data_IF_830985990488
#
_entry.id   IF_830985990488
#
_cell.length_a   1.000
_cell.length_b   1.000
_cell.length_c   1.000
_cell.angle_alpha   90.00
_cell.angle_beta   90.00
_cell.angle_gamma   90.00
#
_symmetry.space_group_name_H-M   'P 1'
#
loop_
_entity.id
_entity.type
_entity.pdbx_description
1 polymer ?
#
# COMPACT_ATOMS: atom_id res chain seq x y z
N UNK A 1 -24.36 -48.28 -9.28
CA UNK A 1 -24.49 -48.01 -7.61
C UNK A 1 -24.65 -46.61 -7.55
N UNK A 2 -26.20 -45.69 -7.61
CA UNK A 2 -26.42 -44.37 -7.12
C UNK A 2 -26.28 -43.87 -5.60
N UNK A 3 -25.69 -43.66 -5.16
CA UNK A 3 -26.20 -42.78 -3.37
C UNK A 3 -26.80 -41.17 -3.74
N UNK A 4 -27.80 -41.54 -3.63
CA UNK A 4 -28.69 -40.06 -3.20
C UNK A 4 -28.31 -39.39 -1.99
N UNK A 5 -28.20 -37.88 -2.42
CA UNK A 5 -27.81 -37.03 -1.41
C UNK A 5 -28.95 -36.34 -1.04
N UNK A 6 -30.13 -36.24 -0.19
CA UNK A 6 -31.02 -35.39 0.67
C UNK A 6 -31.24 -33.63 0.58
N UNK A 7 -32.02 -33.30 -0.56
CA UNK A 7 -32.09 -31.66 -0.76
C UNK A 7 -32.87 -31.13 1.03
N UNK A 8 -32.02 -30.10 0.63
CA UNK A 8 -32.26 -28.60 2.23
C UNK A 8 -33.48 -28.78 2.14
N UNK A 9 -34.24 -28.34 3.55
CA UNK A 9 -35.10 -27.99 4.45
C UNK A 9 -35.01 -26.29 4.23
N UNK A 10 -36.06 -25.36 3.78
CA UNK A 10 -36.39 -24.09 4.00
C UNK A 10 -36.98 -24.39 5.27
N UNK A 11 -36.11 -22.89 6.07
CA UNK A 11 -36.10 -22.54 7.56
C UNK A 11 -37.48 -21.48 7.24
N UNK A 12 -38.78 -21.56 7.56
CA UNK A 12 -39.84 -20.67 7.62
C UNK A 12 -39.72 -19.51 8.98
N UNK A 13 -40.23 -18.36 8.51
CA UNK A 13 -40.26 -17.39 9.19
C UNK A 13 -41.34 -17.43 10.61
N UNK A 14 -40.54 -17.30 11.75
CA UNK A 14 -41.87 -17.49 12.91
C UNK A 14 -41.76 -15.72 13.53
N UNK A 15 -42.97 -15.72 13.06
CA UNK A 15 -43.30 -13.74 13.68
C UNK A 15 -43.79 -14.45 15.50
N UNK A 16 -43.19 -13.97 16.56
CA UNK A 16 -43.43 -13.80 17.86
C UNK A 16 -43.55 -12.34 17.99
N UNK A 17 -44.81 -12.45 18.44
CA UNK A 17 -45.65 -11.66 19.09
C UNK A 17 -45.85 -12.18 20.30
N UNK A 18 -45.30 -10.82 21.66
CA UNK A 18 -45.16 -10.99 22.84
C UNK A 18 -45.15 -9.70 23.92
N UNK A 19 -47.04 -9.02 24.26
CA UNK A 19 -47.15 -8.40 25.01
C UNK A 19 -46.01 -8.28 26.39
N UNK A 20 -46.00 -6.80 27.07
CA UNK A 20 -45.52 -6.23 28.45
C UNK A 20 -44.76 -7.05 29.62
N UNK A 21 -44.08 -7.75 29.92
CA UNK A 21 -44.50 -7.70 31.96
C UNK A 21 -43.27 -6.91 32.53
N UNK A 22 -44.32 -5.81 33.30
CA UNK A 22 -43.49 -5.18 34.41
C UNK A 22 -43.38 -5.85 34.81
N UNK A 23 -42.03 -5.39 35.62
CA UNK A 23 -41.20 -5.40 37.13
C UNK A 23 -40.24 -4.52 37.42
N UNK A 24 -40.49 -3.67 38.29
CA UNK A 24 -39.57 -3.09 39.54
C UNK A 24 -38.36 -2.45 39.21
N UNK A 25 -38.45 -1.20 39.63
CA UNK A 25 -37.38 0.09 39.66
C UNK A 25 -36.16 -0.70 40.94
N UNK A 26 -35.33 -0.60 39.62
CA UNK A 26 -33.81 0.40 39.83
C UNK A 26 -33.26 1.45 38.98
N UNK A 27 -33.18 2.33 39.04
CA UNK A 27 -32.97 3.49 38.10
C UNK A 27 -31.39 3.31 38.09
N UNK A 28 -31.08 2.82 37.37
CA UNK A 28 -29.49 2.65 36.41
C UNK A 28 -29.05 4.01 36.04
N UNK A 29 -27.86 4.52 36.85
CA UNK A 29 -27.01 5.98 36.65
C UNK A 29 -26.74 6.27 34.65
N UNK A 30 -27.23 6.54 34.08
CA UNK A 30 -27.05 6.86 33.09
C UNK A 30 -25.34 7.03 32.90
N UNK A 31 -24.45 6.40 32.56
CA UNK A 31 -23.18 6.87 32.25
C UNK A 31 -22.89 7.65 31.42
N UNK A 32 -22.07 8.89 31.98
CA UNK A 32 -22.56 9.89 30.50
C UNK A 32 -21.29 9.44 29.91
N UNK A 33 -21.47 9.55 28.16
CA UNK A 33 -20.65 9.73 26.89
C UNK A 33 -19.50 10.81 27.28
N UNK A 34 -18.75 10.20 27.60
CA UNK A 34 -17.46 11.57 26.97
C UNK A 34 -17.99 12.10 25.60
N UNK A 35 -17.89 13.51 25.94
CA UNK A 35 -18.22 14.69 25.19
C UNK A 35 -16.94 14.55 24.65
N UNK A 36 -16.59 14.37 23.59
CA UNK A 36 -15.52 14.66 23.01
C UNK A 36 -15.48 16.08 22.58
N UNK A 37 -14.56 17.07 22.73
CA UNK A 37 -14.34 18.68 22.46
C UNK A 37 -14.67 18.79 20.91
N UNK A 38 -15.51 19.71 20.41
CA UNK A 38 -15.40 19.83 19.04
C UNK A 38 -13.99 21.03 19.29
N UNK A 39 -12.48 20.63 18.84
CA UNK A 39 -11.55 21.45 18.87
C UNK A 39 -11.96 22.03 17.59
N UNK A 40 -11.67 23.67 17.55
CA UNK A 40 -11.59 24.44 16.52
C UNK A 40 -10.80 24.10 15.10
N UNK A 41 -11.33 24.09 14.24
CA UNK A 41 -10.67 24.11 12.83
C UNK A 41 -9.22 25.26 12.91
N UNK A 42 -8.36 24.12 13.47
CA UNK A 42 -6.98 24.56 13.29
C UNK A 42 -6.76 24.95 11.94
N UNK A 43 -6.93 26.47 11.26
CA UNK A 43 -6.71 26.64 9.82
C UNK A 43 -5.47 26.32 9.49
N UNK A 44 -5.16 25.62 8.68
CA UNK A 44 -3.73 25.23 8.29
C UNK A 44 -3.24 26.04 6.94
N UNK A 45 -1.95 26.42 7.61
CA UNK A 45 -1.54 27.55 7.13
C UNK A 45 -1.04 27.00 5.80
N UNK A 46 -1.88 27.38 4.60
CA UNK A 46 -1.23 27.26 3.47
C UNK A 46 -0.28 27.94 3.02
N UNK A 47 1.23 27.82 3.45
CA UNK A 47 2.50 28.12 2.61
C UNK A 47 2.36 28.33 1.23
N UNK A 48 3.34 29.15 0.81
CA UNK A 48 3.30 29.13 -1.03
C UNK A 48 3.28 28.05 -1.53
N UNK A 49 2.43 27.47 -2.36
CA UNK A 49 2.55 26.04 -2.89
C UNK A 49 3.98 25.76 -3.55
N UNK A 50 4.69 24.87 -3.22
CA UNK A 50 5.83 24.29 -3.67
C UNK A 50 5.18 23.35 -4.82
N UNK A 51 5.82 23.68 -5.97
CA UNK A 51 5.64 22.63 -7.39
C UNK A 51 4.90 21.57 -7.03
N UNK A 52 3.82 21.46 -7.74
CA UNK A 52 2.48 20.21 -7.32
C UNK A 52 2.93 19.10 -8.28
N UNK A 53 4.00 18.83 -8.83
CA UNK A 53 5.09 17.69 -9.45
C UNK A 53 4.42 16.66 -9.04
N UNK A 54 3.84 16.34 -7.74
CA UNK A 54 3.32 15.80 -7.09
C UNK A 54 2.59 15.14 -7.34
N UNK A 55 1.52 15.38 -8.39
CA UNK A 55 0.13 15.45 -8.62
C UNK A 55 0.24 14.93 -9.76
N UNK A 56 1.53 14.79 -10.21
CA UNK A 56 1.55 13.68 -11.79
C UNK A 56 1.49 12.64 -11.69
N UNK A 57 1.56 12.04 -10.24
CA UNK A 57 1.72 10.74 -9.63
C UNK A 57 0.24 9.88 -9.87
N UNK A 58 -1.07 11.02 -9.40
CA UNK A 58 -2.33 10.47 -10.64
C UNK A 58 -2.93 9.93 -11.87
N UNK A 59 -1.71 10.69 -12.30
CA UNK A 59 -2.03 10.39 -13.94
C UNK A 59 -1.34 8.73 -14.23
N UNK A 60 -0.57 8.34 -13.70
CA UNK A 60 0.07 7.02 -14.32
C UNK A 60 -0.69 6.00 -13.20
N UNK A 61 -0.28 6.41 -11.84
CA UNK A 61 -1.14 5.20 -10.56
C UNK A 61 -2.70 5.53 -10.63
N UNK A 62 -3.23 6.72 -10.51
CA UNK A 62 -4.80 6.69 -10.35
C UNK A 62 -5.35 6.49 -12.12
N UNK A 63 -4.82 6.31 -12.84
CA UNK A 63 -5.99 6.43 -14.08
C UNK A 63 -6.86 5.11 -14.06
N UNK A 64 -5.98 4.40 -13.64
CA UNK A 64 -6.84 2.94 -13.38
C UNK A 64 -7.18 2.33 -12.04
N UNK A 65 -7.36 2.77 -10.71
CA UNK A 65 -7.09 2.92 -9.68
C UNK A 65 -8.14 2.00 -9.08
N UNK A 66 -8.87 1.32 -9.85
CA UNK A 66 -9.69 0.49 -9.67
C UNK A 66 -9.15 -0.82 -9.87
N UNK A 67 -8.61 -1.12 -11.05
CA UNK A 67 -8.03 -2.37 -11.59
C UNK A 67 -6.60 -2.16 -10.67
N UNK A 68 -6.03 -1.31 -10.65
CA UNK A 68 -4.96 -1.21 -9.60
C UNK A 68 -5.19 -1.92 -8.29
N UNK A 69 -6.39 -1.55 -7.42
CA UNK A 69 -6.39 -2.23 -6.38
C UNK A 69 -7.18 -3.40 -6.12
N UNK A 70 -7.80 -3.97 -7.65
CA UNK A 70 -8.46 -5.33 -7.34
C UNK A 70 -7.77 -6.13 -7.81
N UNK A 71 -6.37 -6.04 -8.86
CA UNK A 71 -6.17 -6.92 -9.46
C UNK A 71 -4.62 -6.73 -9.26
N UNK A 72 -3.84 -5.57 -8.96
CA UNK A 72 -2.24 -5.21 -8.87
C UNK A 72 -1.99 -5.10 -7.33
N UNK A 73 -2.79 -4.82 -6.85
CA UNK A 73 -2.30 -4.25 -5.08
C UNK A 73 -2.37 -5.81 -4.56
N UNK A 74 -3.47 -6.57 -4.50
CA UNK A 74 -3.99 -7.96 -3.67
C UNK A 74 -2.78 -8.90 -3.59
N UNK A 75 -1.56 -8.56 -4.56
CA UNK A 75 -0.33 -9.58 -4.45
C UNK A 75 0.70 -9.16 -3.50
N UNK A 76 0.10 -7.84 -3.06
CA UNK A 76 1.37 -6.90 -2.18
C UNK A 76 1.00 -7.90 -0.98
N UNK A 77 0.25 -8.53 -0.93
CA UNK A 77 -0.25 -9.00 0.31
C UNK A 77 0.59 -9.89 1.61
N UNK A 78 1.88 -10.21 1.01
CA UNK A 78 2.74 -11.28 1.18
C UNK A 78 3.73 -9.96 1.71
N UNK A 79 4.23 -9.05 0.91
CA UNK A 79 5.25 -7.87 1.53
C UNK A 79 4.36 -7.44 2.77
N UNK A 80 3.17 -6.66 2.93
CA UNK A 80 2.33 -6.00 3.79
C UNK A 80 2.58 -7.02 5.02
N UNK A 81 2.22 -7.90 5.02
CA UNK A 81 2.16 -9.09 6.07
C UNK A 81 3.62 -9.25 6.97
N UNK A 82 3.98 -9.63 5.54
CA UNK A 82 6.17 -10.42 6.20
C UNK A 82 6.62 -8.78 6.74
N UNK A 83 6.35 -7.61 6.42
CA UNK A 83 6.74 -6.02 7.19
C UNK A 83 6.51 -6.10 8.23
N UNK A 84 4.43 -5.87 8.42
CA UNK A 84 4.40 -5.72 9.47
C UNK A 84 4.73 -7.01 10.48
N UNK A 85 4.72 -7.69 10.29
CA UNK A 85 4.87 -8.74 11.65
C UNK A 85 6.79 -8.76 11.71
N UNK A 86 7.37 -8.25 11.29
CA UNK A 86 8.46 -8.03 10.97
C UNK A 86 9.23 -6.33 11.64
N UNK A 87 8.19 -5.64 11.76
CA UNK A 87 7.96 -4.76 12.94
C UNK A 87 7.15 -5.17 13.84
N UNK A 88 6.45 -6.04 14.06
CA UNK A 88 5.51 -6.09 15.21
C UNK A 88 4.60 -5.49 15.42
N UNK A 89 3.69 -4.89 14.55
CA UNK A 89 2.92 -4.52 14.51
C UNK A 89 1.63 -4.69 15.25
N UNK A 90 0.84 -4.15 16.13
CA UNK A 90 0.29 -4.01 17.33
C UNK A 90 -0.65 -2.91 17.72
N UNK A 91 -1.35 -3.55 18.68
CA UNK A 91 -2.81 -2.40 18.78
C UNK A 91 -2.09 -0.98 19.71
N UNK A 92 -0.55 -1.40 20.13
CA UNK A 92 0.09 -0.04 21.11
C UNK A 92 0.84 0.63 19.33
N UNK A 93 0.39 0.13 18.58
CA UNK A 93 0.82 1.29 17.58
C UNK A 93 0.39 2.32 16.85
N UNK A 94 0.39 3.53 16.56
CA UNK A 94 0.19 4.36 15.66
C UNK A 94 1.15 4.35 14.95
N UNK A 95 0.74 3.84 13.21
CA UNK A 95 1.06 3.33 12.03
C UNK A 95 0.73 4.51 10.80
N UNK A 96 1.60 4.94 10.08
CA UNK A 96 1.37 5.86 9.19
C UNK A 96 1.65 4.87 8.08
N UNK A 97 1.02 4.74 7.28
CA UNK A 97 1.78 4.57 5.43
C UNK A 97 1.80 5.24 4.55
N UNK A 98 3.33 5.69 4.27
CA UNK A 98 3.30 6.69 3.27
C UNK A 98 3.63 6.02 1.93
N UNK A 99 2.86 6.82 0.90
CA UNK A 99 2.51 6.45 -0.52
C UNK A 99 1.64 5.16 -0.51
N UNK A 100 0.61 5.08 0.66
CA UNK A 100 -0.78 3.86 0.61
C UNK A 100 -1.48 3.47 -0.23
N UNK A 101 -1.28 3.88 -1.29
CA UNK A 101 -2.13 3.32 -2.47
C UNK A 101 -3.48 3.22 -2.52
N UNK A 102 -4.04 1.92 -2.77
CA UNK A 102 -5.39 2.00 -2.50
C UNK A 102 -5.92 1.47 -0.86
N UNK A 103 -4.90 1.41 -0.08
CA UNK A 103 -4.67 1.26 1.11
C UNK A 103 -5.28 -0.20 2.15
N UNK A 104 -4.57 -0.92 1.01
CA UNK A 104 -4.83 -2.53 2.06
C UNK A 104 -3.78 -2.79 2.84
N UNK A 105 -2.69 -2.01 2.49
CA UNK A 105 -1.21 -2.55 4.11
C UNK A 105 -1.98 -1.46 5.25
N UNK A 106 -3.14 -0.87 5.16
CA UNK A 106 -3.17 0.35 6.46
C UNK A 106 -4.65 -1.27 6.92
N UNK A 107 -5.07 -1.24 5.77
CA UNK A 107 -6.57 -2.77 6.59
C UNK A 107 -5.86 -3.55 7.55
N UNK A 108 -4.86 -4.28 6.66
CA UNK A 108 -3.92 -5.63 7.18
C UNK A 108 -3.21 -4.99 8.35
N UNK A 109 -2.79 -3.69 8.45
CA UNK A 109 -2.45 -3.42 10.09
C UNK A 109 -3.48 -2.81 11.21
N UNK A 110 -4.73 -2.39 10.53
CA UNK A 110 -5.65 -2.11 11.53
C UNK A 110 -6.33 -3.40 12.15
N UNK A 111 -6.21 -4.72 11.32
CA UNK A 111 -6.64 -6.21 11.36
C UNK A 111 -5.76 -6.72 13.11
N UNK A 112 -4.20 -5.70 12.77
CA UNK A 112 -3.41 -6.22 14.07
C UNK A 112 -3.72 -5.32 15.24
N UNK A 113 -4.67 -4.60 15.17
CA UNK A 113 -5.24 -3.54 16.44
C UNK A 113 -4.70 -2.27 16.31
N UNK A 114 -3.41 -1.86 15.43
CA UNK A 114 -3.01 -0.57 15.25
C UNK A 114 -3.85 0.64 14.92
N UNK A 115 -3.83 2.15 15.59
CA UNK A 115 -4.08 3.41 15.01
C UNK A 115 -3.33 3.71 13.39
N UNK A 116 -4.13 3.79 12.72
CA UNK A 116 -3.42 3.58 11.37
C UNK A 116 -3.89 5.17 10.84
N UNK A 117 -2.99 5.58 9.82
CA UNK A 117 -3.40 7.27 9.15
C UNK A 117 -2.69 6.33 7.52
N UNK A 118 -2.62 7.35 6.39
CA UNK A 118 -2.46 7.32 5.26
C UNK A 118 -1.89 8.51 4.09
N UNK A 119 -1.12 8.17 3.36
CA UNK A 119 -0.83 9.10 2.60
C UNK A 119 -0.66 9.25 1.20
N UNK A 120 -1.22 9.38 0.04
CA UNK A 120 -0.69 8.94 -0.92
C UNK A 120 -1.00 10.41 -1.91
N UNK A 121 -0.23 10.42 -3.04
CA UNK A 121 -0.23 11.28 -3.95
C UNK A 121 -1.42 11.12 -4.71
N UNK A 122 -2.05 10.32 -5.21
CA UNK A 122 -3.25 9.93 -6.00
C UNK A 122 -4.54 10.02 -5.65
N UNK A 123 -5.32 11.16 -5.78
CA UNK A 123 -6.94 11.16 -5.30
C UNK A 123 -7.69 10.15 -5.87
N UNK A 124 -7.45 9.57 -7.00
CA UNK A 124 -8.16 8.21 -6.87
C UNK A 124 -7.99 6.98 -6.26
N UNK A 125 -6.71 6.78 -5.44
CA UNK A 125 -6.39 5.99 -5.42
C UNK A 125 -6.61 5.92 -3.87
N UNK A 126 -6.73 7.48 -3.20
CA UNK A 126 -7.21 7.57 -1.76
C UNK A 126 -8.87 7.34 -1.64
N UNK A 127 -9.53 7.78 -2.56
CA UNK A 127 -10.87 7.85 -2.57
C UNK A 127 -10.83 6.13 -2.42
N UNK A 128 -10.48 5.11 -3.01
CA UNK A 128 -10.83 3.64 -2.69
C UNK A 128 -9.82 3.51 -1.68
N UNK A 129 -8.68 3.92 -0.90
CA UNK A 129 -8.39 3.89 0.24
C UNK A 129 -9.43 4.21 1.56
N UNK A 130 -10.48 5.17 1.34
CA UNK A 130 -10.91 5.66 2.08
C UNK A 130 -12.35 5.10 2.02
N UNK A 131 -12.63 4.62 1.12
CA UNK A 131 -14.08 3.39 1.06
C UNK A 131 -13.25 2.20 1.79
N UNK A 132 -12.32 1.64 1.76
CA UNK A 132 -11.71 0.74 1.87
C UNK A 132 -11.76 1.12 3.85
N UNK A 133 -11.10 1.71 4.22
CA UNK A 133 -10.87 1.96 5.71
C UNK A 133 -11.20 3.27 6.32
N UNK A 134 -13.09 2.95 6.41
CA UNK A 134 -13.65 4.38 6.53
C UNK A 134 -13.58 4.90 7.92
N UNK A 135 -13.02 4.66 8.81
CA UNK A 135 -12.60 4.84 10.45
C UNK A 135 -10.78 5.57 10.70
N UNK A 136 -10.10 5.43 9.10
CA UNK A 136 -8.87 5.96 9.41
C UNK A 136 -8.68 7.09 8.28
N UNK A 137 -7.93 7.81 9.22
CA UNK A 137 -7.53 9.33 8.18
C UNK A 137 -6.23 8.84 7.39
N UNK A 138 -6.95 9.02 5.87
CA UNK A 138 -6.23 8.87 5.07
C UNK A 138 -6.09 10.38 4.20
N UNK A 139 -4.97 11.00 3.82
CA UNK A 139 -4.77 12.83 2.79
C UNK A 139 -4.14 12.32 1.94
N UNK A 140 -4.42 12.96 0.26
CA UNK A 140 -3.85 13.49 -0.80
C UNK A 140 -2.85 14.32 -0.63
N UNK A 141 -1.96 13.95 -0.58
CA UNK A 141 -0.59 15.08 -0.02
C UNK A 141 1.04 14.02 -0.96
N UNK A 142 1.75 14.93 -0.62
CA UNK A 142 2.90 14.99 -0.42
C UNK A 142 4.10 14.15 0.31
N UNK A 143 4.70 12.90 0.00
CA UNK A 143 5.66 12.09 0.63
C UNK A 143 6.66 13.22 1.14
N UNK A 144 7.41 14.15 0.53
CA UNK A 144 8.09 15.31 0.78
C UNK A 144 7.85 16.19 1.76
N UNK A 145 6.91 16.70 2.58
CA UNK A 145 5.61 17.32 3.00
C UNK A 145 4.43 16.49 4.01
N UNK A 146 4.88 15.97 4.68
CA UNK A 146 3.97 14.96 5.82
C UNK A 146 3.26 16.04 6.40
N UNK A 147 1.57 16.09 6.51
CA UNK A 147 0.88 17.02 7.29
C UNK A 147 0.86 16.40 8.71
N UNK A 148 1.59 15.91 9.38
CA UNK A 148 1.62 15.41 10.52
C UNK A 148 2.86 15.97 11.52
N UNK A 149 2.21 16.45 12.53
CA UNK A 149 3.73 17.03 13.58
C UNK A 149 4.76 15.73 13.83
N UNK A 150 6.00 16.29 14.63
CA UNK A 150 7.28 15.62 14.93
C UNK A 150 6.72 14.56 15.74
N UNK A 151 7.16 13.39 15.65
CA UNK A 151 6.84 12.09 16.99
C UNK A 151 6.06 11.70 17.20
N UNK A 152 4.87 11.97 16.25
CA UNK A 152 3.51 11.62 16.19
C UNK A 152 3.26 9.92 15.73
N UNK A 153 4.19 9.46 15.33
CA UNK A 153 3.80 7.88 14.67
C UNK A 153 4.41 6.92 15.85
N UNK A 154 4.73 5.37 16.08
CA UNK A 154 5.35 4.57 16.50
C UNK A 154 6.01 3.86 15.33
N UNK A 155 5.41 3.45 14.05
CA UNK A 155 5.54 2.87 13.05
C UNK A 155 5.10 3.36 11.81
N UNK A 156 6.31 3.89 10.65
CA UNK A 156 6.10 4.41 9.30
C UNK A 156 5.98 3.31 8.25
N UNK A 157 5.44 2.71 7.59
CA UNK A 157 5.81 2.12 6.00
C UNK A 157 5.57 2.77 4.99
N UNK A 158 5.71 2.15 4.60
CA UNK A 158 6.21 2.68 2.63
C UNK A 158 6.25 1.15 1.39
N UNK A 159 5.67 1.14 0.94
CA UNK A 159 5.52 -0.35 0.42
C UNK A 159 5.27 0.62 -1.25
N UNK A 160 6.94 -0.17 -1.67
CA UNK A 160 7.79 0.56 -2.87
C UNK A 160 7.30 1.69 -3.72
N UNK A 161 6.91 2.85 -2.67
CA UNK A 161 6.41 4.09 -2.87
C UNK A 161 7.90 5.26 -2.86
N UNK A 162 8.95 4.69 -2.03
CA UNK A 162 10.05 5.86 -2.20
C UNK A 162 11.06 5.62 -2.74
N UNK A 163 11.39 5.92 -4.05
CA UNK A 163 12.39 5.79 -4.49
C UNK A 163 13.59 6.53 -4.60
N UNK A 164 14.55 6.25 -5.30
CA UNK A 164 16.10 7.26 -5.08
C UNK A 164 15.92 8.14 -5.67
N UNK A 165 14.92 8.90 -5.96
CA UNK A 165 14.83 10.18 -6.27
C UNK A 165 14.06 11.21 -5.49
N UNK A 166 13.45 10.63 -4.25
CA UNK A 166 12.78 11.27 -3.35
C UNK A 166 13.35 10.98 -1.74
N UNK A 167 15.12 11.38 -1.47
CA UNK A 167 15.92 11.19 -0.43
C UNK A 167 14.35 12.42 0.78
N UNK A 168 14.07 13.03 0.59
CA UNK A 168 13.64 14.36 1.36
C UNK A 168 12.16 13.52 2.11
N UNK A 169 11.68 12.27 1.43
CA UNK A 169 10.99 11.26 2.13
C UNK A 169 11.00 10.54 3.17
N UNK A 170 12.23 10.20 3.13
CA UNK A 170 13.10 9.72 4.54
C UNK A 170 13.10 10.61 5.64
N UNK A 171 13.87 11.88 5.55
CA UNK A 171 13.66 12.89 6.14
C UNK A 171 12.22 13.15 6.91
N UNK A 172 11.41 13.22 6.10
CA UNK A 172 9.98 13.44 6.92
C UNK A 172 9.46 12.00 7.28
N UNK A 173 9.85 10.90 7.21
CA UNK A 173 9.63 9.76 7.64
C UNK A 173 10.12 9.70 9.42
N UNK A 174 11.41 10.10 9.19
CA UNK A 174 12.30 10.45 10.68
C UNK A 174 11.95 11.41 11.31
N UNK A 175 11.42 12.47 10.82
CA UNK A 175 10.51 13.51 11.31
C UNK A 175 10.10 13.38 11.87
N UNK A 176 8.51 12.17 11.89
CA UNK A 176 7.26 12.28 12.28
C UNK A 176 7.20 10.87 13.09
N UNK A 177 8.33 9.72 13.11
CA UNK A 177 8.30 9.15 14.50
C UNK A 177 8.58 9.60 15.48
N UNK A 178 8.43 9.03 16.42
CA UNK A 178 8.88 9.14 17.73
C UNK A 178 10.09 8.15 17.98
N UNK A 179 11.41 9.03 19.10
CA UNK A 179 12.22 8.58 19.62
C UNK A 179 11.78 7.06 19.49
N UNK A 180 12.48 5.87 19.50
CA UNK A 180 12.39 4.37 19.32
C UNK A 180 11.47 3.78 18.40
N UNK A 181 10.68 4.98 17.61
CA UNK A 181 9.78 4.02 16.41
C UNK A 181 10.38 3.69 15.26
N UNK A 182 9.88 2.99 14.63
CA UNK A 182 10.22 1.28 13.40
C UNK A 182 10.02 2.28 12.38
N UNK A 183 10.90 2.52 11.37
CA UNK A 183 10.18 2.15 9.85
C UNK A 183 10.50 0.91 9.08
N UNK A 184 9.74 0.78 8.15
CA UNK A 184 9.88 -0.17 7.58
C UNK A 184 9.42 0.07 5.47
N UNK A 185 10.34 -0.21 5.16
CA UNK A 185 10.60 0.54 4.08
C UNK A 185 10.93 -1.02 2.83
N UNK A 186 9.85 -0.84 1.66
CA UNK A 186 10.19 -1.88 0.58
C UNK A 186 10.49 -1.45 -0.57
N UNK A 187 11.36 -2.08 -1.48
CA UNK A 187 11.78 -1.10 -2.69
C UNK A 187 12.27 -2.45 -3.80
N UNK A 188 12.29 -2.26 -4.87
CA UNK A 188 12.51 -3.45 -6.17
C UNK A 188 13.88 -3.69 -5.92
N UNK A 189 13.79 -5.05 -5.93
CA UNK A 189 15.52 -5.63 -5.88
C UNK A 189 15.96 -6.01 -7.15
N UNK A 190 17.41 -6.97 -7.02
CA UNK A 190 17.70 -7.12 -8.38
C UNK A 190 16.73 -7.84 -9.67
N UNK A 191 15.79 -7.19 -10.37
CA UNK A 191 14.83 -7.53 -11.32
C UNK A 191 15.16 -8.55 -11.82
N UNK A 192 16.27 -8.16 -12.89
CA UNK A 192 17.02 -9.12 -14.00
C UNK A 192 17.46 -10.22 -13.32
N UNK A 193 17.65 -10.24 -12.09
CA UNK A 193 17.96 -12.35 -11.77
C UNK A 193 17.17 -12.56 -11.12
N UNK A 194 15.74 -12.45 -11.26
CA UNK A 194 14.76 -13.09 -10.70
C UNK A 194 13.70 -13.72 -11.81
N UNK A 195 13.46 -14.79 -11.58
CA UNK A 195 12.31 -15.83 -12.36
C UNK A 195 11.33 -15.04 -12.96
N UNK A 196 10.65 -14.30 -12.36
CA UNK A 196 9.13 -13.40 -12.75
C UNK A 196 10.19 -11.92 -13.51
N UNK A 197 10.98 -12.23 -13.95
CA UNK A 197 11.90 -10.58 -14.87
C UNK A 197 10.74 -10.45 -15.99
N UNK A 198 10.25 -11.60 -16.42
CA UNK A 198 9.26 -11.03 -17.83
C UNK A 198 8.08 -10.72 -17.55
N UNK A 199 7.35 -11.05 -16.36
CA UNK A 199 6.34 -9.62 -16.18
C UNK A 199 6.85 -8.10 -15.89
N UNK A 200 7.77 -7.54 -15.99
CA UNK A 200 7.98 -6.36 -16.81
C UNK A 200 8.61 -5.92 -17.76
N UNK A 201 8.47 -6.99 -18.87
CA UNK A 201 9.23 -6.65 -20.03
C UNK A 201 8.37 -5.71 -20.86
N UNK A 202 6.95 -5.74 -20.66
CA UNK A 202 6.54 -4.24 -21.03
C UNK A 202 6.79 -3.16 -21.07
N UNK A 203 7.41 -2.65 -19.90
CA UNK A 203 7.68 -1.56 -19.23
C UNK A 203 8.86 -0.97 -20.02
N UNK A 204 10.07 -1.96 -20.92
CA UNK A 204 10.53 -1.60 -21.89
C UNK A 204 10.22 -0.98 -23.22
N UNK A 205 8.91 -0.79 -23.84
CA UNK A 205 8.03 0.05 -24.35
C UNK A 205 7.68 1.31 -24.46
N UNK A 206 8.38 1.66 -22.89
CA UNK A 206 8.23 3.23 -22.67
C UNK A 206 9.16 3.67 -23.27
N UNK A 207 9.02 4.97 -23.99
CA UNK A 207 10.32 5.86 -24.64
C UNK A 207 11.13 5.93 -23.43
N UNK A 208 13.12 6.29 -24.35
CA UNK A 208 13.82 6.84 -23.09
C UNK A 208 13.32 7.99 -22.34
N UNK A 209 13.34 7.61 -21.12
CA UNK A 209 12.95 7.98 -19.96
C UNK A 209 12.98 9.41 -19.79
N UNK A 210 11.57 10.30 -20.21
CA UNK A 210 11.75 11.52 -19.70
C UNK A 210 11.36 11.56 -18.15
N UNK A 211 11.05 10.56 -17.31
CA UNK A 211 10.73 10.69 -15.61
C UNK A 211 11.84 10.38 -15.07
N UNK A 212 12.75 11.16 -14.20
CA UNK A 212 13.55 10.54 -13.97
C UNK A 212 13.43 9.18 -12.78
N UNK A 213 12.47 9.08 -12.18
CA UNK A 213 12.67 7.91 -11.36
C UNK A 213 12.43 6.93 -11.76
N UNK A 214 11.81 6.20 -13.08
CA UNK A 214 11.97 5.12 -13.71
C UNK A 214 13.60 3.82 -12.96
N UNK A 215 13.95 4.93 -13.72
CA UNK A 215 15.67 3.86 -13.54
C UNK A 215 16.32 4.21 -12.22
N UNK A 216 15.37 5.35 -11.06
CA UNK A 216 15.79 4.97 -9.61
C UNK A 216 15.10 4.00 -8.48
N UNK A 217 13.79 3.28 -9.31
CA UNK A 217 12.87 2.83 -8.37
C UNK A 217 13.69 1.33 -7.85
N UNK A 218 14.85 0.88 -8.62
CA UNK A 218 15.63 -0.24 -8.71
C UNK A 218 17.22 0.27 -7.93
N UNK A 219 17.05 1.48 -7.54
CA UNK A 219 18.56 1.77 -7.22
C UNK A 219 18.60 1.57 -5.60
N UNK A 220 17.44 1.79 -4.83
CA UNK A 220 18.01 1.54 -3.22
C UNK A 220 17.71 0.28 -2.75
N UNK A 221 17.22 -0.27 -4.15
CA UNK A 221 17.53 -1.97 -4.00
C UNK A 221 19.10 -2.46 -3.87
N UNK A 222 20.21 -2.11 -4.50
CA UNK A 222 21.50 -2.51 -4.78
C UNK A 222 21.79 -2.66 -3.32
N UNK A 223 23.11 -3.40 -3.47
CA UNK A 223 23.66 -3.29 -1.98
C UNK A 223 24.70 -2.47 -1.07
N UNK A 224 23.96 -2.18 -0.22
CA UNK A 224 24.64 -0.77 0.62
C UNK A 224 23.53 0.48 0.56
N UNK A 225 23.02 0.50 -0.78
CA UNK A 225 22.32 2.21 -1.43
C UNK A 225 21.29 2.44 -0.24
N UNK A 226 20.37 1.38 0.01
CA UNK A 226 19.01 1.73 1.01
C UNK A 226 19.97 1.74 2.26
N UNK A 227 20.60 1.13 2.79
CA UNK A 227 21.33 1.20 3.92
C UNK A 227 22.07 2.61 4.48
N UNK A 228 22.50 3.01 3.34
CA UNK A 228 23.15 4.24 3.34
C UNK A 228 22.35 5.41 3.19
N UNK A 229 21.18 5.42 2.69
CA UNK A 229 19.95 6.24 2.51
C UNK A 229 19.45 6.34 4.20
N UNK A 230 18.83 5.43 4.51
CA UNK A 230 18.66 5.57 6.20
C UNK A 230 19.60 5.62 6.96
N UNK A 231 20.79 5.43 6.98
CA UNK A 231 22.05 6.00 7.89
C UNK A 231 21.92 7.44 7.50
N UNK A 232 22.29 7.59 6.42
CA UNK A 232 22.28 9.57 6.15
C UNK A 232 21.39 10.12 6.67
N UNK A 233 20.07 9.60 6.88
CA UNK A 233 18.71 9.89 7.79
C UNK A 233 18.52 9.73 9.09
N UNK A 234 20.13 9.26 9.81
CA UNK A 234 19.61 9.34 11.33
C UNK A 234 18.96 7.77 12.01
N UNK A 235 18.66 7.15 11.18
CA UNK A 235 18.37 5.76 11.38
C UNK A 235 19.31 4.78 12.03
N UNK A 236 19.12 4.21 12.78
CA UNK A 236 19.96 2.86 13.62
C UNK A 236 19.28 1.87 13.47
N UNK A 237 20.52 0.37 13.92
CA UNK A 237 19.50 -1.08 13.87
C UNK A 237 18.97 -1.26 12.14
N UNK A 238 19.58 -0.79 11.14
CA UNK A 238 19.00 -0.65 10.04
C UNK A 238 19.47 -2.70 9.39
N UNK A 239 18.61 -3.10 9.06
CA UNK A 239 17.93 -4.32 8.59
C UNK A 239 17.75 -4.50 7.30
N UNK A 240 18.55 -4.82 6.49
CA UNK A 240 18.35 -5.44 5.04
C UNK A 240 17.74 -6.55 4.75
N UNK A 241 16.32 -7.20 4.39
CA UNK A 241 15.66 -8.69 4.22
C UNK A 241 15.52 -8.67 2.71
N UNK A 242 15.19 -10.12 2.38
CA UNK A 242 14.79 -10.49 1.01
C UNK A 242 13.09 -11.13 1.55
N UNK A 243 12.33 -10.11 0.40
CA UNK A 243 10.62 -10.22 0.67
C UNK A 243 10.43 -11.29 -0.78
N UNK A 244 9.71 -12.18 -0.20
CA UNK A 244 9.31 -13.06 -1.71
C UNK A 244 7.97 -12.37 -2.12
N UNK A 245 7.91 -11.28 -3.27
CA UNK A 245 7.21 -11.11 -4.21
C UNK A 245 6.79 -12.03 -5.41
N UNK A 246 5.43 -12.44 -5.13
CA UNK A 246 4.65 -13.34 -6.31
C UNK A 246 3.65 -12.75 -7.18
N UNK A 247 3.77 -12.37 -8.02
CA UNK A 247 2.46 -11.73 -9.01
C UNK A 247 1.86 -13.43 -9.79
N UNK A 248 0.37 -13.10 -9.17
CA UNK A 248 -0.08 -14.23 -9.63
C UNK A 248 -1.57 -14.12 -10.66
N UNK A 249 -1.39 -14.22 -11.97
CA UNK A 249 -2.21 -14.31 -12.89
C UNK A 249 -3.22 -15.41 -13.22
N UNK A 250 -4.57 -15.67 -13.76
CA UNK A 250 -5.44 -16.40 -14.35
C UNK A 250 -5.36 -16.59 -15.61
N UNK A 251 -4.86 -15.89 -16.12
CA UNK A 251 -4.35 -15.88 -17.85
C UNK A 251 -3.76 -14.72 -18.19
N UNK A 252 -3.55 -14.46 -19.61
CA UNK A 252 -2.65 -13.05 -19.81
C UNK A 252 -3.51 -12.19 -20.15
N UNK A 253 -4.70 -12.25 -20.17
CA UNK A 253 -5.67 -10.78 -20.22
C UNK A 253 -5.26 -10.17 -19.17
N UNK A 254 -6.09 -11.08 -18.40
CA UNK A 254 -5.73 -10.41 -16.42
C UNK A 254 -4.45 -9.82 -16.32
N UNK A 255 -3.21 -10.59 -16.43
CA UNK A 255 -1.72 -10.34 -16.48
C UNK A 255 -2.19 -8.47 -17.05
N UNK A 256 -2.17 -8.36 -18.37
CA UNK A 256 -2.32 -6.94 -19.23
C UNK A 256 -2.72 -6.07 -18.41
N UNK A 257 -4.03 -6.44 -17.68
CA UNK A 257 -4.86 -5.74 -17.69
C UNK A 257 -4.27 -4.91 -15.92
N UNK A 258 -3.60 -6.08 -15.50
CA UNK A 258 -2.81 -5.86 -14.10
C UNK A 258 -1.85 -5.04 -14.58
N UNK A 259 -1.13 -5.34 -15.19
CA UNK A 259 0.29 -4.42 -15.44
C UNK A 259 -0.25 -2.88 -16.16
N UNK A 260 -1.07 -2.94 -16.85
CA UNK A 260 -1.42 -1.65 -17.67
C UNK A 260 -2.16 -0.49 -16.67
N UNK A 261 -2.86 -1.21 -15.59
CA UNK A 261 -3.38 -0.33 -14.29
C UNK A 261 -1.45 0.31 -13.26
N UNK A 262 -0.45 -0.06 -13.37
CA UNK A 262 0.52 0.44 -12.83
C UNK A 262 1.28 1.98 -13.53
N UNK A 263 1.74 2.55 -12.38
CA UNK A 263 2.21 3.37 -13.47
C UNK A 263 3.27 3.47 -14.25
N UNK A 264 4.62 2.55 -14.23
CA UNK A 264 5.16 2.57 -15.39
C UNK A 264 4.58 2.41 -16.58
N UNK A 265 3.49 1.13 -16.31
CA UNK A 265 2.55 0.94 -17.85
C UNK A 265 2.19 2.25 -18.68
N UNK A 266 1.67 3.46 -17.77
CA UNK A 266 1.05 4.14 -18.35
C UNK A 266 2.01 5.04 -19.57
N UNK A 267 3.64 5.24 -19.05
CA UNK A 267 4.58 5.89 -19.88
C UNK A 267 4.77 4.79 -21.41
N UNK A 268 4.61 3.65 -20.86
CA UNK A 268 4.33 2.69 -22.17
C UNK A 268 3.49 2.68 -23.02
N UNK A 269 2.49 2.97 -22.79
CA UNK A 269 1.13 3.38 -23.58
C UNK A 269 0.95 4.61 -23.95
N UNK A 270 1.59 5.59 -23.37
CA UNK A 270 1.53 7.09 -24.08
C UNK A 270 2.86 6.54 -25.39
N UNK A 271 3.85 5.93 -25.13
CA UNK A 271 4.80 6.09 -26.29
C UNK A 271 3.90 5.31 -27.04
N UNK A 272 3.44 3.84 -27.09
CA UNK A 272 3.15 2.74 -28.40
C UNK A 272 1.76 2.81 -28.47
N UNK A 273 0.80 3.25 -27.52
CA UNK A 273 -0.50 3.00 -27.67
C UNK A 273 -1.09 2.13 -26.47
N UNK A 274 -2.32 1.98 -26.52
CA UNK A 274 -2.81 1.01 -25.75
C UNK A 274 -2.98 -0.41 -26.15
N UNK A 275 -3.16 -0.47 -27.08
CA UNK A 275 -3.51 -1.62 -28.38
C UNK A 275 -2.06 -2.46 -28.38
N UNK A 276 -1.44 -2.01 -28.50
CA UNK A 276 -0.35 -2.34 -28.85
C UNK A 276 0.45 -2.58 -27.61
N UNK A 277 0.36 -1.95 -26.53
CA UNK A 277 1.13 -2.08 -25.30
C UNK A 277 -0.32 -3.67 -25.01
N UNK A 278 -1.27 -4.19 -25.09
CA UNK A 278 -1.91 -4.81 -24.45
C UNK A 278 -1.46 -6.11 -25.50
N UNK A 279 -1.45 -5.85 -27.01
CA UNK A 279 -0.53 -7.05 -27.38
C UNK A 279 0.55 -7.68 -27.25
N UNK A 280 1.35 -6.77 -26.57
CA UNK A 280 2.91 -7.02 -26.87
C UNK A 280 2.89 -7.79 -25.68
N UNK A 281 2.20 -7.46 -24.15
CA UNK A 281 1.69 -7.61 -22.52
C UNK A 281 1.12 -9.65 -22.70
N UNK A 282 0.57 -9.48 -23.85
CA UNK A 282 -0.87 -10.97 -23.92
C UNK A 282 0.35 -12.05 -24.35
N UNK A 283 1.00 -11.11 -25.61
CA UNK A 283 2.18 -12.63 -26.46
C UNK A 283 3.07 -12.64 -24.99
N UNK A 284 3.80 -11.91 -24.33
CA UNK A 284 4.60 -12.27 -23.78
C UNK A 284 4.48 -13.52 -22.28
N UNK A 285 2.92 -12.86 -21.79
CA UNK A 285 2.49 -13.80 -20.93
C UNK A 285 1.54 -15.04 -21.57
N UNK A 286 1.79 -15.50 -22.93
CA UNK A 286 1.23 -16.75 -23.37
C UNK A 286 2.98 -17.40 -23.56
N UNK A 287 3.58 -16.96 -23.79
CA UNK A 287 4.85 -17.83 -23.92
C UNK A 287 5.23 -18.24 -22.60
N UNK A 288 4.53 -18.25 -21.20
CA UNK A 288 4.62 -18.77 -19.87
C UNK A 288 3.72 -19.32 -19.50
N UNK A 289 2.30 -19.60 -20.45
CA UNK A 289 1.59 -20.66 -19.94
C UNK A 289 1.96 -21.91 -19.65
N UNK A 290 1.16 -22.68 -18.47
CA UNK A 290 1.54 -23.94 -18.21
C UNK A 290 0.00 -24.81 -18.06
N UNK A 291 -0.15 -25.48 -19.02
CA UNK A 291 -1.66 -26.73 -18.27
C UNK A 291 -1.47 -26.28 -17.04
N UNK A 292 -3.17 -26.22 -16.57
CA UNK A 292 -3.53 -26.14 -15.39
C UNK A 292 -2.94 -25.52 -14.09
N UNK A 293 -2.48 -24.36 -14.56
CA UNK A 293 -1.39 -23.67 -13.60
C UNK A 293 -1.91 -22.34 -13.91
N UNK A 294 -1.86 -21.40 -13.00
CA UNK A 294 -1.69 -19.57 -13.02
C UNK A 294 -0.25 -19.57 -13.52
N UNK A 295 -0.30 -18.12 -14.69
CA UNK A 295 0.71 -17.42 -14.78
C UNK A 295 1.36 -17.33 -13.35
N UNK A 296 2.72 -17.05 -13.11
CA UNK A 296 3.48 -16.97 -12.27
C UNK A 296 4.78 -15.89 -12.21
N UNK A 297 4.97 -14.91 -11.77
CA UNK A 297 6.10 -14.44 -11.89
C UNK A 297 6.68 -14.28 -10.52
N UNK A 298 7.98 -14.42 -9.96
CA UNK A 298 8.45 -14.09 -8.80
C UNK A 298 9.96 -13.50 -9.11
N UNK A 299 9.37 -12.06 -8.04
CA UNK A 299 10.23 -10.85 -8.18
C UNK A 299 11.21 -10.77 -6.87
N UNK A 300 12.47 -10.29 -6.82
CA UNK A 300 13.32 -9.91 -5.98
C UNK A 300 12.56 -8.26 -5.10
N UNK A 301 11.94 -8.60 -4.35
CA UNK A 301 11.62 -7.03 -3.59
C UNK A 301 12.98 -7.10 -2.08
N UNK A 302 13.35 -5.83 -1.96
CA UNK A 302 14.24 -5.39 -0.51
C UNK A 302 13.32 -4.96 0.25
N UNK A 303 13.63 -5.17 1.34
CA UNK A 303 12.99 -4.36 2.55
C UNK A 303 14.13 -3.87 3.70
N UNK A 304 13.74 -3.01 3.85
CA UNK A 304 14.90 -2.00 5.33
C UNK A 304 14.00 -2.09 6.49
N UNK A 305 14.37 -2.00 7.76
CA UNK A 305 13.55 -2.29 8.68
C UNK A 305 15.01 -1.03 9.22
N UNK A 306 14.68 0.03 10.18
CA UNK A 306 15.20 1.04 10.73
C UNK A 306 14.90 1.55 11.80
N UNK A 307 15.17 1.90 12.74
CA UNK A 307 14.84 2.68 14.21
C UNK A 307 15.44 3.46 14.21
N UNK A 308 14.27 4.76 14.96
CA UNK A 308 14.82 6.17 15.08
C UNK A 308 15.11 6.10 16.39
N UNK A 309 16.47 6.63 16.84
CA UNK A 309 17.42 6.61 18.27
C UNK A 309 16.72 6.93 19.17
N UNK A 310 16.17 6.72 20.30
CA UNK A 310 15.98 7.46 21.09
C UNK A 310 16.90 9.04 21.64
N UNK A 311 16.05 9.88 21.53
CA UNK A 311 16.82 10.97 21.77
C UNK A 311 17.51 11.15 23.45
N UNK A 312 19.17 11.14 23.18
CA UNK A 312 19.61 11.16 24.30
C UNK A 312 20.14 12.65 24.43
#
# INVERSE_FOLDING_TARGET
MAMDLPLARSIDAMSCSGSPVRRNGKTLRTMDTPKFATDEQKSVRIGPVPNEAWRKVDEGWGRRAVEFATLSEPANCREYVGMHHRLRVSQDDRLLDVACGSGLAIELATLRGASCAGIDASDRLVAIARDRNSEVEIVVGDMNQLPWDDATFTVVTSFRGIWGTNPAAVGEIHRVLVPGGRLGLTVWGHIKASSGAWALAPFKMAAPQKVENQAAMVALGRPGAGEQLLAEHGFVDIERIEIPFVWEFADPDVYARTLASTGPAYEAIQHVGEEAFYREATEIARSQIREGLPLRASIKVVGFVGVKPDGR
#
